data_IF_252606871296
#
_entry.id   IF_252606871296
#
_cell.length_a   1.000
_cell.length_b   1.000
_cell.length_c   1.000
_cell.angle_alpha   90.00
_cell.angle_beta   90.00
_cell.angle_gamma   90.00
#
_symmetry.space_group_name_H-M   'P 1'
#
loop_
_entity.id
_entity.type
_entity.pdbx_description
1 polymer ?
#
# COMPACT_ATOMS: atom_id res chain seq x y z
N UNK A 1 -15.54 1.90 5.01
CA UNK A 1 -14.95 2.59 3.84
C UNK A 1 -14.12 3.67 4.04
N UNK A 2 -13.18 3.55 3.27
CA UNK A 2 -12.27 4.68 3.55
C UNK A 2 -11.50 4.76 2.02
N UNK A 3 -11.90 6.21 2.06
CA UNK A 3 -10.49 6.82 0.80
C UNK A 3 -9.78 7.36 1.63
N UNK A 4 -8.08 7.05 0.90
CA UNK A 4 -7.27 7.43 1.43
C UNK A 4 -6.67 8.63 0.60
N UNK A 5 -6.16 9.97 0.48
CA UNK A 5 -5.05 10.48 -0.43
C UNK A 5 -3.79 10.23 0.46
N UNK A 6 -2.45 9.94 0.28
CA UNK A 6 -1.19 9.91 0.42
C UNK A 6 -0.62 10.09 -0.40
N UNK A 7 0.33 10.71 0.45
CA UNK A 7 2.06 11.01 -0.33
C UNK A 7 2.63 9.73 -1.05
N UNK A 8 2.82 9.71 -2.13
CA UNK A 8 3.41 8.81 -2.85
C UNK A 8 5.03 8.94 -3.38
N UNK A 9 5.68 7.83 -3.16
CA UNK A 9 7.38 8.58 -3.85
C UNK A 9 7.63 6.85 -4.90
N UNK A 10 8.11 7.66 -5.93
CA UNK A 10 8.96 6.57 -6.95
C UNK A 10 10.30 6.23 -6.88
N UNK A 11 10.77 4.57 -6.97
CA UNK A 11 12.25 4.31 -6.48
C UNK A 11 12.69 3.45 -8.30
N UNK A 12 13.00 4.28 -9.16
CA UNK A 12 13.90 3.65 -10.39
C UNK A 12 14.96 2.75 -10.47
N UNK A 13 14.97 2.30 -9.20
CA UNK A 13 16.14 1.37 -9.24
C UNK A 13 16.45 0.80 -7.84
N UNK A 14 17.33 -0.11 -7.30
CA UNK A 14 17.61 -0.53 -5.64
C UNK A 14 18.78 0.67 -5.40
N UNK A 15 19.30 0.91 -5.85
CA UNK A 15 20.44 2.03 -5.28
C UNK A 15 20.16 3.33 -5.70
N UNK A 16 18.68 3.83 -5.97
CA UNK A 16 17.87 5.09 -5.98
C UNK A 16 17.21 5.22 -4.81
N UNK A 17 17.33 6.34 -4.54
CA UNK A 17 17.04 7.55 -3.41
C UNK A 17 15.26 7.46 -4.57
N UNK A 18 14.28 7.32 -3.46
CA UNK A 18 12.93 7.51 -3.52
C UNK A 18 12.37 8.60 -3.74
N UNK A 19 12.03 9.35 -4.95
CA UNK A 19 11.53 10.61 -5.27
C UNK A 19 10.39 11.09 -5.15
N UNK A 20 9.53 12.09 -4.37
CA UNK A 20 8.46 12.29 -4.71
C UNK A 20 7.75 12.31 -5.99
N UNK A 21 6.35 11.73 -5.89
CA UNK A 21 5.46 12.20 -7.21
C UNK A 21 4.41 12.56 -6.91
N UNK A 22 3.80 13.04 -5.99
CA UNK A 22 3.26 13.97 -5.20
C UNK A 22 1.89 12.89 -4.76
N UNK A 23 0.38 12.90 -4.55
CA UNK A 23 -0.80 12.20 -3.71
C UNK A 23 -0.70 11.16 -4.45
N UNK A 24 -1.04 9.82 -3.94
CA UNK A 24 -1.94 8.85 -4.45
C UNK A 24 -2.99 8.75 -3.54
N UNK A 25 -4.13 8.07 -4.55
CA UNK A 25 -5.64 7.97 -3.77
C UNK A 25 -6.42 6.88 -4.54
N UNK A 26 -6.73 5.99 -3.25
CA UNK A 26 -7.01 4.75 -3.24
C UNK A 26 -8.26 4.58 -2.51
N UNK A 27 -9.06 3.73 -2.62
CA UNK A 27 -10.06 3.17 -2.12
C UNK A 27 -9.90 1.85 -0.96
N UNK A 28 -10.12 1.76 0.51
CA UNK A 28 -9.71 0.63 0.94
C UNK A 28 -11.59 -0.25 1.76
N UNK A 29 -12.06 -0.79 0.35
CA UNK A 29 -12.85 -1.45 0.69
C UNK A 29 -13.49 -2.41 2.07
N UNK A 30 -14.52 -3.06 2.62
CA UNK A 30 -14.49 -3.74 3.50
C UNK A 30 -13.81 -5.15 3.52
N UNK A 31 -14.00 -5.83 2.71
CA UNK A 31 -13.25 -6.95 1.99
C UNK A 31 -11.63 -6.96 2.21
N UNK A 32 -11.10 -5.86 1.98
CA UNK A 32 -9.54 -5.16 2.23
C UNK A 32 -9.24 -4.84 3.07
N UNK A 33 -10.11 -3.99 3.80
CA UNK A 33 -9.64 -3.55 5.16
C UNK A 33 -9.68 -4.73 6.32
N UNK A 34 -11.09 -6.02 5.90
CA UNK A 34 -10.76 -7.07 6.66
C UNK A 34 -9.46 -7.99 6.45
N UNK A 35 -8.65 -7.71 5.09
CA UNK A 35 -8.05 -8.49 4.94
C UNK A 35 -6.63 -8.07 5.50
N UNK A 36 -6.19 -6.53 5.95
CA UNK A 36 -5.65 -5.97 6.53
C UNK A 36 -5.59 -6.18 7.74
N UNK A 37 -6.74 -6.27 8.87
CA UNK A 37 -6.68 -6.95 9.76
C UNK A 37 -6.03 -8.00 10.15
N UNK A 38 -6.83 -9.12 9.30
CA UNK A 38 -6.52 -10.38 9.55
C UNK A 38 -4.35 -10.76 9.28
N UNK A 39 -4.13 -9.58 8.79
CA UNK A 39 -2.42 -9.90 8.53
C UNK A 39 -1.88 -9.06 9.34
N UNK A 40 -2.23 -8.07 10.35
CA UNK A 40 -1.90 -7.78 11.62
C UNK A 40 -2.11 -8.68 12.39
N UNK A 41 -3.13 -9.33 12.75
CA UNK A 41 -3.31 -10.56 13.70
C UNK A 41 -2.15 -11.47 13.14
N UNK A 42 -1.71 -11.87 12.21
CA UNK A 42 -1.55 -12.87 11.62
C UNK A 42 -0.30 -12.37 12.29
N UNK A 43 0.81 -11.26 12.15
CA UNK A 43 2.06 -11.17 11.91
C UNK A 43 2.36 -10.72 13.73
N UNK A 44 0.71 -10.05 14.34
CA UNK A 44 1.17 -10.65 16.14
C UNK A 44 1.44 -11.97 16.60
N UNK A 45 0.95 -12.48 16.19
CA UNK A 45 0.92 -14.33 16.61
C UNK A 45 2.03 -15.11 15.89
N UNK A 46 2.81 -14.64 14.75
CA UNK A 46 3.82 -15.45 14.02
C UNK A 46 5.15 -14.60 14.21
N UNK A 47 4.83 -13.20 15.10
CA UNK A 47 5.75 -12.55 14.53
C UNK A 47 6.79 -12.59 13.36
N UNK A 48 6.26 -13.00 12.42
CA UNK A 48 6.82 -12.25 11.23
C UNK A 48 7.10 -10.71 10.76
N UNK A 49 7.81 -10.43 10.37
CA UNK A 49 8.02 -8.74 9.79
C UNK A 49 7.25 -8.20 8.68
N UNK A 50 6.75 -8.89 8.13
CA UNK A 50 5.95 -8.42 7.45
C UNK A 50 4.89 -9.04 6.24
N UNK A 51 3.47 -8.66 5.80
CA UNK A 51 3.00 -9.53 5.38
C UNK A 51 2.28 -9.14 3.99
N UNK A 52 2.31 -9.20 2.53
CA UNK A 52 2.00 -9.21 1.66
C UNK A 52 0.39 -9.25 1.34
N UNK A 53 -0.60 -8.34 1.19
CA UNK A 53 -1.89 -8.25 0.96
C UNK A 53 -2.07 -8.20 -0.75
N UNK A 54 -2.65 -8.94 -1.47
CA UNK A 54 -3.13 -8.81 -2.82
C UNK A 54 -4.19 -7.81 -2.55
N UNK A 55 -4.33 -6.94 -3.45
CA UNK A 55 -5.80 -6.01 -4.31
C UNK A 55 -6.48 -6.24 -5.13
N UNK A 56 -7.78 -6.28 -5.55
CA UNK A 56 -8.52 -6.05 -6.54
C UNK A 56 -8.43 -4.38 -7.16
N UNK A 57 -7.51 -4.71 -7.91
CA UNK A 57 -7.57 -3.37 -8.51
C UNK A 57 -8.79 -3.13 -9.18
N UNK A 58 -10.11 -3.84 -9.59
CA UNK A 58 -10.74 -3.06 -10.11
C UNK A 58 -12.12 -2.38 -8.82
N UNK A 59 -11.88 -2.37 -7.68
CA UNK A 59 -11.98 -1.76 -6.58
C UNK A 59 -11.41 -1.56 -5.38
N UNK A 60 -10.00 -1.12 -5.87
CA UNK A 60 -9.07 -0.07 -5.41
C UNK A 60 -9.76 1.23 -5.94
N UNK A 61 -9.69 1.31 -6.96
CA UNK A 61 -10.13 2.81 -7.14
C UNK A 61 -8.95 3.38 -7.45
N UNK A 62 -7.59 2.88 -7.78
CA UNK A 62 -6.26 4.10 -7.64
C UNK A 62 -6.22 4.67 -8.75
N UNK A 63 -6.01 6.32 -8.13
CA UNK A 63 -5.74 7.50 -8.89
C UNK A 63 -3.91 7.63 -8.37
N UNK A 64 -3.21 7.65 -9.51
CA UNK A 64 -1.89 7.79 -9.22
C UNK A 64 -1.04 8.94 -10.38
N UNK A 65 -0.65 9.94 -10.21
CA UNK A 65 -0.01 11.13 -10.92
C UNK A 65 0.12 10.79 -12.13
N UNK A 66 -0.21 11.80 -12.70
CA UNK A 66 0.16 11.65 -14.47
C UNK A 66 2.11 10.68 -14.69
N UNK A 67 1.88 9.59 -15.12
CA UNK A 67 3.03 9.39 -15.85
C UNK A 67 3.20 8.38 -15.31
N UNK A 68 2.90 8.04 -13.72
CA UNK A 68 3.09 6.95 -12.53
C UNK A 68 2.28 5.57 -13.29
N UNK A 69 1.12 5.87 -13.83
CA UNK A 69 0.35 4.44 -14.03
C UNK A 69 0.70 3.99 -15.51
N UNK A 70 0.30 2.73 -15.39
CA UNK A 70 -0.37 1.66 -14.84
C UNK A 70 0.74 1.15 -13.62
N UNK A 71 0.07 0.33 -12.78
CA UNK A 71 0.92 -0.03 -11.87
C UNK A 71 0.83 -2.07 -12.57
N UNK A 72 1.78 -2.33 -12.97
CA UNK A 72 1.74 -4.40 -12.93
C UNK A 72 1.62 -4.95 -11.92
N UNK A 73 1.77 -4.71 -10.90
CA UNK A 73 1.65 -5.29 -9.63
C UNK A 73 1.20 -4.23 -8.76
N UNK A 74 -0.01 -4.63 -7.40
CA UNK A 74 -0.47 -3.78 -6.47
C UNK A 74 -0.84 -4.76 -5.20
N UNK A 75 -0.45 -4.33 -4.36
CA UNK A 75 -0.63 -4.78 -3.21
C UNK A 75 -0.53 -3.90 -1.70
N UNK A 76 -1.22 -4.64 -0.50
CA UNK A 76 -0.48 -3.22 0.55
C UNK A 76 0.37 -4.88 1.23
N UNK A 77 1.51 -3.69 1.56
CA UNK A 77 2.35 -4.23 2.45
C UNK A 77 2.14 -4.23 3.89
N UNK A 78 1.75 -4.87 4.88
CA UNK A 78 1.22 -4.38 6.09
C UNK A 78 2.48 -4.94 6.97
N UNK A 79 2.92 -4.33 8.37
CA UNK A 79 3.77 -4.70 9.37
C UNK A 79 3.57 -3.78 10.52
N UNK A 80 4.32 -4.51 11.77
CA UNK A 80 3.70 -4.09 12.83
C UNK A 80 5.05 -2.82 13.30
N UNK A 81 4.79 -1.84 13.94
CA UNK A 81 5.61 -0.87 14.40
C UNK A 81 4.71 -1.19 15.66
N UNK A 82 5.63 -0.36 16.41
CA UNK A 82 5.26 -0.87 18.35
C UNK A 82 3.99 -1.40 18.64
N UNK A 83 4.08 -2.64 18.21
CA UNK A 83 3.02 -3.37 17.90
C UNK A 83 1.36 -2.91 17.29
N UNK A 84 1.34 -1.76 16.61
CA UNK A 84 0.08 -1.46 16.03
C UNK A 84 0.59 -1.84 14.07
N UNK A 85 -0.19 -2.48 13.59
CA UNK A 85 -0.41 -2.62 12.48
C UNK A 85 -0.53 -1.65 11.42
N UNK A 86 0.78 -1.21 10.76
CA UNK A 86 0.41 -0.33 9.82
C UNK A 86 0.46 -1.49 7.94
N UNK A 87 0.23 0.11 6.83
CA UNK A 87 0.11 -0.89 6.05
C UNK A 87 0.42 0.25 5.12
N UNK A 88 1.10 -0.31 4.03
CA UNK A 88 1.33 1.20 2.35
C UNK A 88 0.79 0.33 1.01
N UNK A 89 0.40 1.31 0.17
CA UNK A 89 0.45 0.64 -0.87
C UNK A 89 2.02 0.42 -1.23
N UNK A 90 2.22 -0.69 -2.28
CA UNK A 90 3.29 -1.07 -3.49
C UNK A 90 2.72 -1.47 -4.34
N UNK A 91 3.73 -1.21 -5.72
CA UNK A 91 3.59 -1.62 -6.82
C UNK A 91 4.45 -0.90 -7.67
N UNK A 92 4.88 -2.27 -8.98
CA UNK A 92 5.73 -1.52 -9.95
C UNK A 92 5.09 -0.87 -10.86
N UNK A 93 5.45 0.07 -11.87
CA UNK A 93 4.95 0.87 -12.42
C UNK A 93 5.20 -0.40 -13.98
N UNK A 94 4.11 -0.63 -14.66
CA UNK A 94 4.32 -1.42 -16.16
C UNK A 94 5.27 -0.68 -17.04
N UNK A 95 5.62 0.41 -17.12
CA UNK A 95 6.12 0.53 -18.29
C UNK A 95 8.18 0.71 -18.32
N UNK A 96 8.36 0.69 -16.62
CA UNK A 96 9.89 0.16 -16.26
C UNK A 96 10.21 -0.42 -15.32
N UNK A 97 9.20 -0.91 -14.67
CA UNK A 97 9.29 -1.39 -12.91
C UNK A 97 9.60 -0.97 -12.13
N UNK A 98 9.67 0.48 -11.86
CA UNK A 98 9.65 0.94 -10.88
C UNK A 98 8.90 1.25 -9.96
N UNK A 99 9.39 0.98 -8.51
CA UNK A 99 8.84 1.08 -7.43
C UNK A 99 8.19 2.19 -7.01
N UNK A 100 6.78 2.06 -6.86
CA UNK A 100 5.97 3.09 -6.37
C UNK A 100 5.36 2.57 -5.22
N UNK A 101 5.57 3.65 -4.19
CA UNK A 101 4.78 3.38 -3.36
C UNK A 101 4.11 4.12 -2.16
N UNK A 102 3.00 4.63 -1.38
CA UNK A 102 2.73 5.55 -0.49
C UNK A 102 3.43 5.68 0.76
N UNK A 103 3.46 6.49 1.73
CA UNK A 103 3.93 6.38 3.17
C UNK A 103 2.20 5.69 3.60
N UNK A 104 2.89 5.44 4.88
CA UNK A 104 2.27 3.83 5.90
C UNK A 104 1.02 4.74 6.21
N UNK A 105 -0.11 4.30 6.71
CA UNK A 105 -1.26 4.34 7.45
C UNK A 105 -1.75 3.41 8.51
N UNK A 106 -1.66 3.78 9.97
CA UNK A 106 -2.27 3.02 10.44
C UNK A 106 -3.42 2.11 10.24
N UNK A 107 -3.71 0.58 10.36
CA UNK A 107 -4.92 -0.07 10.15
C UNK A 107 -6.30 0.20 10.72
N UNK A 108 -5.68 1.15 12.19
CA UNK A 108 -7.07 1.18 13.42
C UNK A 108 -7.56 2.96 12.86
N UNK A 109 -6.94 3.08 11.88
CA UNK A 109 -7.70 4.61 11.57
C UNK A 109 -8.59 4.49 9.99
N UNK A 110 -8.60 3.17 9.79
CA UNK A 110 -9.90 2.96 8.72
C UNK A 110 -11.16 3.38 9.52
N UNK A 111 -12.05 3.96 8.82
CA UNK A 111 -13.12 3.82 9.03
C UNK A 111 -14.20 2.80 8.65
N UNK A 112 -15.10 2.40 9.45
CA UNK A 112 -16.12 1.22 9.23
C UNK A 112 -17.52 2.14 8.38
#
# INVERSE_FOLDING_TARGET
MSALTIEGWCRTGDDKKSTPIGEIQFYVDGPLHLRLEQAEERLQKTHEPEAMVDVDMSTLDLELPEGYAPLSDCQMRVYLHSERGQFHLVGHRASDSSLIYSNAVLIDQLLD
#
